data_IF_687365437868
#
_entry.id   IF_687365437868
#
_cell.length_a   1.000
_cell.length_b   1.000
_cell.length_c   1.000
_cell.angle_alpha   90.00
_cell.angle_beta   90.00
_cell.angle_gamma   90.00
#
_symmetry.space_group_name_H-M   'P 1'
#
loop_
_entity.id
_entity.type
_entity.pdbx_description
1 polymer ?
#
# COMPACT_ATOMS: atom_id res chain seq x y z
N UNK A 1 0.87 -10.49 -10.43
CA UNK A 1 1.29 -10.32 -8.85
C UNK A 1 0.08 -10.52 -7.74
N UNK A 2 -0.78 -9.50 -7.64
CA UNK A 2 -1.64 -9.46 -6.77
C UNK A 2 -2.77 -11.06 -6.46
N UNK A 3 -3.34 -11.40 -7.72
CA UNK A 3 -3.65 -12.58 -7.79
C UNK A 3 -2.95 -13.64 -7.20
N UNK A 4 -1.81 -14.03 -7.30
CA UNK A 4 -1.22 -14.87 -7.49
C UNK A 4 -0.86 -14.88 -6.05
N UNK A 5 -1.17 -13.69 -4.78
CA UNK A 5 -0.11 -14.11 -3.46
C UNK A 5 -1.12 -15.09 -2.31
N UNK A 6 -0.34 -15.52 -2.18
CA UNK A 6 -0.63 -17.02 -1.11
C UNK A 6 -1.60 -17.04 0.27
N UNK A 7 -0.41 -15.89 1.33
CA UNK A 7 0.20 -15.89 2.37
C UNK A 7 -0.22 -14.29 2.83
N UNK A 8 0.01 -13.31 2.65
CA UNK A 8 -0.05 -11.70 2.58
C UNK A 8 -0.24 -10.92 1.18
N UNK A 9 -0.47 -10.03 1.52
CA UNK A 9 -0.45 -8.70 0.67
C UNK A 9 -0.23 -7.06 1.58
N UNK A 10 0.89 -6.76 1.37
CA UNK A 10 1.26 -5.61 2.39
C UNK A 10 0.88 -4.32 1.40
N UNK A 11 0.25 -3.25 2.05
CA UNK A 11 -0.14 -2.75 0.96
C UNK A 11 0.25 -0.96 1.67
N UNK A 12 1.03 -0.19 1.38
CA UNK A 12 1.46 0.93 2.02
C UNK A 12 1.66 2.03 1.22
N UNK A 13 0.47 3.29 1.52
CA UNK A 13 -0.22 4.23 0.73
C UNK A 13 -1.01 5.24 1.25
N UNK A 14 -0.51 6.38 0.36
CA UNK A 14 -1.38 7.91 1.67
C UNK A 14 -2.62 7.66 1.22
N UNK A 15 -3.69 8.52 1.80
CA UNK A 15 -4.90 8.57 1.27
C UNK A 15 -5.65 8.82 0.18
N UNK A 16 -4.77 9.05 -0.77
CA UNK A 16 -4.89 9.61 -2.20
C UNK A 16 -5.04 8.12 -3.17
N UNK A 17 -3.73 7.83 -2.32
CA UNK A 17 -3.69 6.01 -3.03
C UNK A 17 -4.54 4.75 -2.48
N UNK A 18 -5.20 5.18 -1.61
CA UNK A 18 -6.58 4.28 -0.83
C UNK A 18 -7.62 4.60 -1.72
N UNK A 19 -8.09 5.96 -2.26
CA UNK A 19 -9.41 5.87 -3.04
C UNK A 19 -8.70 5.56 -4.48
N UNK A 20 -7.50 5.12 -4.76
CA UNK A 20 -7.05 4.80 -6.42
C UNK A 20 -7.47 3.32 -6.04
N UNK A 21 -6.90 2.66 -5.15
CA UNK A 21 -7.25 1.63 -4.83
C UNK A 21 -8.11 0.80 -5.09
N UNK A 22 -9.60 1.38 -4.00
CA UNK A 22 -10.71 0.91 -3.98
C UNK A 22 -11.34 1.76 -5.08
N UNK A 23 -11.21 2.23 -5.81
CA UNK A 23 -12.16 2.73 -7.02
C UNK A 23 -11.98 2.14 -8.52
N UNK A 24 -10.57 1.59 -8.16
CA UNK A 24 -10.49 0.43 -9.22
C UNK A 24 -9.95 -0.83 -9.21
N UNK A 25 -9.41 -1.08 -7.84
CA UNK A 25 -9.22 -2.45 -7.68
C UNK A 25 -9.95 -3.43 -6.21
N UNK A 26 -11.04 -2.85 -5.92
CA UNK A 26 -11.90 -3.75 -4.62
C UNK A 26 -12.08 -4.53 -5.38
N UNK A 27 -13.17 -5.20 -6.28
CA UNK A 27 -12.95 -7.01 -6.51
C UNK A 27 -11.99 -7.96 -6.51
N UNK A 28 -10.79 -7.11 -6.80
CA UNK A 28 -9.31 -7.74 -6.85
C UNK A 28 -8.96 -7.96 -5.39
N UNK A 29 -9.23 -6.67 -4.43
CA UNK A 29 -8.71 -7.34 -3.15
C UNK A 29 -9.92 -8.24 -2.17
N UNK A 30 -10.74 -7.84 -3.00
CA UNK A 30 -12.05 -8.97 -2.61
C UNK A 30 -12.08 -10.44 -2.96
N UNK A 31 -11.20 -10.30 -3.82
CA UNK A 31 -10.77 -12.08 -4.86
C UNK A 31 -9.80 -12.74 -4.14
N UNK A 32 -8.98 -11.85 -3.47
CA UNK A 32 -7.63 -12.10 -2.68
C UNK A 32 -8.06 -12.36 -1.32
N UNK A 33 -8.38 -11.75 -0.86
CA UNK A 33 -9.16 -11.98 0.55
C UNK A 33 -10.25 -13.73 0.40
N UNK A 34 -11.38 -13.38 -0.49
CA UNK A 34 -12.03 -14.58 -0.50
C UNK A 34 -10.84 -15.71 -0.67
N UNK A 35 -9.79 -16.41 -1.41
CA UNK A 35 -8.82 -17.22 -1.54
C UNK A 35 -7.78 -17.30 -0.27
N UNK A 36 -8.11 -16.89 0.97
CA UNK A 36 -8.03 -16.91 2.37
C UNK A 36 -5.99 -16.14 2.61
N UNK A 37 -6.14 -15.17 1.73
CA UNK A 37 -4.62 -14.34 1.87
C UNK A 37 -5.16 -12.92 2.81
N UNK A 38 -3.95 -12.76 3.85
CA UNK A 38 -4.36 -11.64 4.69
C UNK A 38 -3.60 -10.58 4.13
N UNK A 39 -4.50 -9.20 3.82
CA UNK A 39 -4.62 -8.07 3.32
C UNK A 39 -3.84 -7.19 4.85
N UNK A 40 -2.80 -7.00 4.84
CA UNK A 40 -2.58 -5.78 5.42
C UNK A 40 -2.35 -4.06 4.58
N UNK A 41 -3.23 -3.13 5.65
CA UNK A 41 -3.05 -1.95 4.97
C UNK A 41 -2.70 -1.08 5.81
N UNK A 42 -1.37 -0.23 5.58
CA UNK A 42 -0.50 1.12 6.11
C UNK A 42 -1.26 2.49 5.29
N UNK A 43 -1.68 2.99 6.28
CA UNK A 43 -1.77 4.18 5.61
C UNK A 43 -2.15 5.46 7.00
N UNK A 44 -2.07 6.72 6.18
CA UNK A 44 -1.99 7.90 7.84
C UNK A 44 -3.45 7.63 8.30
N UNK A 45 -4.67 6.86 7.73
CA UNK A 45 -5.90 6.84 8.38
C UNK A 45 -5.78 6.36 9.34
N UNK A 46 -6.76 6.65 10.37
CA UNK A 46 -6.97 6.12 11.72
C UNK A 46 -8.17 5.69 11.99
N UNK A 47 -8.48 4.54 12.33
CA UNK A 47 -9.53 3.69 12.35
C UNK A 47 -10.46 4.08 13.25
N UNK A 48 -9.84 4.90 14.45
CA UNK A 48 -10.95 5.61 15.74
C UNK A 48 -11.15 6.71 15.35
N UNK A 49 -10.60 7.31 14.05
CA UNK A 49 -11.00 8.86 14.04
C UNK A 49 -11.87 9.00 12.78
N UNK A 50 -11.17 8.12 11.28
CA UNK A 50 -11.76 8.27 10.37
C UNK A 50 -12.55 7.31 10.09
N UNK A 51 -14.08 7.36 9.50
CA UNK A 51 -15.16 6.52 9.44
C UNK A 51 -14.39 5.34 7.78
N UNK A 52 -14.08 6.22 6.79
CA UNK A 52 -12.85 5.12 6.12
C UNK A 52 -12.63 3.99 6.61
N UNK A 53 -11.22 4.71 7.43
CA UNK A 53 -10.68 3.43 8.05
C UNK A 53 -11.20 2.49 8.93
N UNK A 54 -12.23 2.83 9.56
CA UNK A 54 -12.90 2.10 10.43
C UNK A 54 -13.90 0.75 9.41
N UNK A 55 -14.20 1.32 8.55
CA UNK A 55 -15.19 0.23 7.35
C UNK A 55 -14.03 -0.90 7.15
N UNK A 56 -12.88 -0.17 6.39
CA UNK A 56 -11.80 -0.90 5.99
C UNK A 56 -10.88 -2.15 6.93
N UNK A 57 -11.18 -1.37 8.54
CA UNK A 57 -10.86 -2.15 9.75
C UNK A 57 -11.93 -3.72 9.74
N UNK A 58 -12.96 -3.34 9.17
CA UNK A 58 -14.07 -4.69 9.62
C UNK A 58 -13.23 -5.86 8.20
N UNK A 59 -12.53 -5.85 7.55
CA UNK A 59 -12.54 -6.52 6.10
C UNK A 59 -10.77 -6.26 6.69
N UNK A 60 -9.95 -6.08 6.17
CA UNK A 60 -8.67 -6.15 6.30
C UNK A 60 -7.93 -5.37 7.58
N UNK A 61 -6.65 -5.78 7.95
CA UNK A 61 -5.95 -5.26 8.82
C UNK A 61 -5.26 -3.93 8.61
N UNK A 62 -6.03 -3.05 9.27
CA UNK A 62 -5.62 -1.58 9.04
C UNK A 62 -4.38 -0.94 10.41
N UNK A 63 -3.50 -0.54 9.56
CA UNK A 63 -2.80 -0.30 10.48
C UNK A 63 -2.04 1.20 10.29
N UNK A 64 -2.12 2.21 11.09
CA UNK A 64 -2.21 3.74 10.72
C UNK A 64 -0.37 4.00 11.41
N UNK A 65 0.13 4.28 9.70
CA UNK A 65 1.28 5.02 9.36
C UNK A 65 1.57 6.38 9.14
N UNK A 66 2.68 7.23 8.81
CA UNK A 66 2.63 8.07 8.70
C UNK A 66 3.38 7.86 7.14
N UNK A 67 2.36 8.07 6.27
CA UNK A 67 3.11 8.62 4.98
C UNK A 67 2.71 9.58 3.95
N UNK A 68 3.66 10.12 3.98
CA UNK A 68 3.69 11.90 3.17
C UNK A 68 3.94 11.38 1.44
N UNK A 69 4.57 10.39 1.07
CA UNK A 69 5.13 10.84 -0.25
C UNK A 69 3.68 9.80 -1.00
N UNK A 70 3.64 10.78 -2.18
CA UNK A 70 2.30 9.75 -3.02
C UNK A 70 2.84 8.65 -3.36
N UNK A 71 2.74 7.60 -2.87
CA UNK A 71 3.22 6.12 -3.68
C UNK A 71 1.78 5.36 -3.25
N UNK A 72 1.94 4.43 -4.26
CA UNK A 72 1.34 3.16 -3.56
C UNK A 72 2.53 2.01 -3.64
N UNK A 73 2.98 1.26 -2.59
CA UNK A 73 3.69 0.25 -2.67
C UNK A 73 2.70 -1.19 -2.42
N UNK A 74 2.59 -1.81 -3.06
CA UNK A 74 1.85 -3.35 -2.80
C UNK A 74 2.96 -4.46 -3.26
N UNK A 75 3.28 -5.07 -1.51
CA UNK A 75 3.97 -6.20 -1.82
C UNK A 75 3.40 -7.45 -1.64
N UNK A 76 3.60 -8.63 -2.23
CA UNK A 76 3.12 -9.60 -2.19
C UNK A 76 3.95 -11.07 -1.53
N UNK A 77 3.46 -11.64 -0.52
CA UNK A 77 4.22 -12.58 -0.26
C UNK A 77 5.84 -12.24 0.30
N UNK A 78 6.20 -11.24 0.74
CA UNK A 78 7.60 -10.28 0.48
C UNK A 78 8.20 -11.26 -0.65
N UNK A 79 8.10 -11.56 -1.60
CA UNK A 79 8.67 -12.13 -2.78
C UNK A 79 8.57 -11.54 -4.19
N UNK A 80 7.67 -10.57 -4.24
CA UNK A 80 7.78 -9.08 -5.12
C UNK A 80 6.83 -7.97 -5.04
N UNK A 81 7.13 -7.43 -5.55
CA UNK A 81 6.37 -5.84 -5.06
C UNK A 81 6.03 -5.39 -6.35
N UNK A 82 4.69 -4.61 -6.00
CA UNK A 82 4.50 -2.99 -7.03
C UNK A 82 4.97 -1.52 -6.44
N UNK A 83 5.74 -0.85 -7.17
CA UNK A 83 5.76 0.33 -6.43
C UNK A 83 5.33 1.58 -7.31
N UNK A 84 4.48 2.62 -7.39
CA UNK A 84 3.91 3.17 -8.35
C UNK A 84 4.00 4.49 -7.16
N UNK A 85 4.57 5.56 -8.55
CA UNK A 85 4.30 7.08 -8.07
C UNK A 85 2.72 7.63 -8.25
N UNK A 86 2.36 8.10 -7.56
CA UNK A 86 0.56 8.77 -7.64
C UNK A 86 0.62 9.98 -7.81
N UNK A 87 -0.11 10.53 -9.05
CA UNK A 87 -0.55 11.88 -9.27
C UNK A 87 -1.23 12.87 -8.44
N UNK A 88 -1.39 13.69 -8.12
CA UNK A 88 -2.62 14.42 -7.43
C UNK A 88 -3.85 13.67 -7.13
N UNK A 89 -4.76 13.82 -6.29
CA UNK A 89 -6.12 13.33 -6.09
C UNK A 89 -7.10 14.27 -7.24
N UNK A 90 -7.80 13.44 -8.37
CA UNK A 90 -8.57 13.86 -8.85
C UNK A 90 -8.14 13.95 -10.47
N UNK A 91 -6.77 13.46 -10.87
CA UNK A 91 -6.16 13.47 -11.84
C UNK A 91 -6.47 12.17 -12.87
N UNK A 92 -6.71 12.48 -14.28
CA UNK A 92 -7.31 11.19 -14.93
C UNK A 92 -6.47 10.33 -15.18
N UNK A 93 -5.45 10.59 -14.92
CA UNK A 93 -3.85 9.48 -14.64
C UNK A 93 -3.58 9.60 -13.45
N UNK A 94 -4.00 8.57 -12.52
CA UNK A 94 -3.56 8.23 -11.16
C UNK A 94 -2.02 8.37 -11.30
N UNK A 95 -1.53 7.16 -11.76
CA UNK A 95 -0.59 6.43 -11.89
C UNK A 95 0.22 7.36 -12.69
N UNK A 96 1.58 8.11 -12.39
CA UNK A 96 2.74 9.09 -12.77
C UNK A 96 3.52 7.83 -13.27
N UNK A 97 4.39 7.32 -12.25
CA UNK A 97 5.36 6.32 -12.84
C UNK A 97 4.91 4.83 -12.41
N UNK A 98 5.62 3.67 -12.92
CA UNK A 98 5.15 2.41 -11.73
C UNK A 98 6.35 1.57 -12.09
N UNK A 99 7.33 0.76 -10.95
CA UNK A 99 7.84 -0.38 -11.58
C UNK A 99 7.61 -1.25 -10.28
N UNK A 100 7.54 -2.51 -11.62
CA UNK A 100 7.50 -4.34 -10.54
C UNK A 100 8.57 -4.73 -10.69
N UNK A 101 8.97 -5.17 -9.52
CA UNK A 101 10.21 -6.56 -9.50
C UNK A 101 9.99 -7.69 -8.64
N UNK A 102 10.65 -8.30 -8.83
CA UNK A 102 10.83 -10.13 -8.18
C UNK A 102 12.35 -10.33 -7.76
N UNK A 103 13.35 -9.19 -8.18
CA UNK A 103 14.60 -8.83 -7.33
C UNK A 103 14.79 -8.88 -6.10
N UNK A 104 15.23 -9.68 -5.59
CA UNK A 104 15.42 -10.18 -4.13
C UNK A 104 16.23 -8.53 -3.33
N UNK A 105 17.38 -8.39 -3.89
CA UNK A 105 18.05 -6.94 -3.50
C UNK A 105 17.39 -5.43 -3.61
N UNK A 106 16.63 -6.20 -4.87
CA UNK A 106 15.75 -4.27 -4.44
C UNK A 106 14.65 -4.65 -3.79
N UNK A 107 14.01 -5.34 -3.22
CA UNK A 107 13.48 -5.66 -2.33
C UNK A 107 13.60 -5.56 -0.63
N UNK A 108 14.98 -5.98 -0.39
CA UNK A 108 15.42 -6.29 0.70
C UNK A 108 15.76 -4.31 1.17
N UNK A 109 16.56 -3.67 -0.09
CA UNK A 109 16.28 -2.13 -0.14
C UNK A 109 15.35 -1.88 0.48
N UNK A 110 14.06 -1.81 -0.97
CA UNK A 110 13.29 -1.17 -0.44
C UNK A 110 12.06 -1.50 0.92
N UNK A 111 12.40 -2.89 1.26
CA UNK A 111 12.08 -2.93 2.73
C UNK A 111 12.90 -1.85 3.93
N UNK A 112 13.93 -1.67 3.55
CA UNK A 112 14.85 -1.16 4.28
C UNK A 112 14.42 0.27 4.28
N UNK A 113 14.14 1.03 3.48
CA UNK A 113 13.96 2.08 3.04
C UNK A 113 12.25 3.08 3.92
N UNK A 114 11.79 1.68 3.91
CA UNK A 114 10.40 1.78 3.81
C UNK A 114 9.38 1.19 5.40
N UNK A 115 10.32 0.66 5.47
CA UNK A 115 10.05 -0.89 6.86
C UNK A 115 10.63 -0.81 8.63
N UNK A 116 11.99 -0.02 8.03
CA UNK A 116 13.24 -0.17 8.90
C UNK A 116 12.98 0.73 10.33
N UNK A 117 12.34 0.20 11.68
CA UNK A 117 12.03 0.34 12.97
C UNK A 117 13.00 1.41 13.56
N UNK A 118 14.27 1.65 13.02
CA UNK A 118 15.30 3.25 13.33
C UNK A 118 14.31 4.56 13.02
N UNK A 119 13.92 4.16 11.86
CA UNK A 119 13.00 5.26 10.96
C UNK A 119 11.59 5.29 11.47
N UNK A 120 10.93 5.77 12.21
CA UNK A 120 9.70 6.42 12.43
C UNK A 120 9.57 7.79 11.40
N UNK A 121 10.37 7.89 10.84
CA UNK A 121 10.74 8.87 9.76
C UNK A 121 11.78 8.42 8.74
N UNK A 122 10.61 8.75 7.28
CA UNK A 122 11.09 8.37 6.64
C UNK A 122 10.22 8.68 5.19
N UNK A 123 9.35 8.22 5.52
CA UNK A 123 7.86 8.66 4.95
C UNK A 123 7.17 10.27 5.23
N UNK A 124 8.77 10.74 6.00
CA UNK A 124 7.85 12.49 6.37
C UNK A 124 8.98 13.45 5.73
N UNK A 125 9.93 12.63 5.15
CA UNK A 125 11.13 13.62 4.39
C UNK A 125 11.61 13.38 2.97
N UNK A 126 10.74 13.67 1.95
CA UNK A 126 11.10 14.78 0.59
C UNK A 126 9.97 15.34 -0.29
N UNK A 127 9.85 16.56 0.55
CA UNK A 127 9.22 17.69 -0.43
C UNK A 127 9.91 17.59 -1.72
N UNK A 128 9.20 17.15 -3.01
CA UNK A 128 9.93 17.68 -4.31
C UNK A 128 8.87 19.32 -4.61
#
# INVERSE_FOLDING_TARGET
>A
MIRQSKQELNIITTEDGLEVLFNSFHRLLDEVQENGVEIKLHSPLDPKANPLARELSYIFQVQKVNVRTPILFINSDNNRFLLARLAQRGSKRPFLSAMFTEDQEIMELIHLLLLNNHNKILLQAFPL
#
